data_IF_399819663724
#
_entry.id   IF_399819663724
#
_cell.length_a   1.000
_cell.length_b   1.000
_cell.length_c   1.000
_cell.angle_alpha   90.00
_cell.angle_beta   90.00
_cell.angle_gamma   90.00
#
_symmetry.space_group_name_H-M   'P 1'
#
loop_
_entity.id
_entity.type
_entity.pdbx_description
1 polymer ?
#
# COMPACT_ATOMS: atom_id res chain seq x y z
N UNK A 1 1.78 -18.99 9.06
CA UNK A 1 0.61 -18.66 10.03
C UNK A 1 -0.08 -17.24 9.34
N UNK A 2 -0.92 -18.02 8.97
CA UNK A 2 -2.05 -16.69 8.49
C UNK A 2 -2.98 -16.66 9.91
N UNK A 3 -3.26 -15.56 10.42
CA UNK A 3 -4.02 -15.00 11.59
C UNK A 3 -4.99 -14.23 11.03
N UNK A 4 -5.89 -14.72 10.77
CA UNK A 4 -7.18 -13.36 10.63
C UNK A 4 -7.38 -13.01 11.42
N UNK A 5 -7.77 -11.62 11.22
CA UNK A 5 -7.66 -10.77 12.98
C UNK A 5 -9.33 -10.37 13.05
N UNK A 6 -9.76 -11.53 13.23
CA UNK A 6 -10.96 -11.67 14.22
C UNK A 6 -11.58 -12.62 14.82
N UNK A 7 -11.48 -12.55 16.17
CA UNK A 7 -12.00 -13.66 17.51
C UNK A 7 -13.62 -13.39 17.38
N UNK A 8 -14.28 -13.69 15.86
CA UNK A 8 -15.87 -13.96 15.91
C UNK A 8 -16.09 -15.27 16.65
N UNK A 9 -16.94 -14.97 17.85
CA UNK A 9 -17.59 -14.98 18.92
C UNK A 9 -18.08 -16.85 18.39
N UNK A 10 -17.35 -17.91 19.05
CA UNK A 10 -17.40 -19.55 18.84
C UNK A 10 -19.31 -19.99 18.23
N UNK A 11 -20.32 -19.63 18.37
CA UNK A 11 -21.32 -19.97 18.03
C UNK A 11 -21.96 -19.26 16.43
N UNK A 12 -21.21 -18.97 15.58
CA UNK A 12 -21.95 -18.14 14.60
C UNK A 12 -21.02 -19.24 13.59
N UNK A 13 -20.24 -19.76 13.71
CA UNK A 13 -18.87 -20.27 12.89
C UNK A 13 -19.72 -21.81 11.93
N UNK A 14 -20.69 -22.36 12.76
CA UNK A 14 -20.74 -23.56 12.43
C UNK A 14 -21.51 -24.10 10.92
N UNK A 15 -21.65 -22.78 9.82
CA UNK A 15 -22.12 -23.33 8.72
C UNK A 15 -21.74 -22.11 7.89
N UNK A 16 -20.97 -21.29 7.76
CA UNK A 16 -20.56 -20.37 7.22
C UNK A 16 -19.58 -20.99 5.72
N UNK A 17 -20.04 -20.91 4.49
CA UNK A 17 -19.34 -21.74 3.16
C UNK A 17 -18.36 -20.42 2.63
N UNK A 18 -17.33 -20.61 1.83
CA UNK A 18 -16.81 -19.22 1.18
C UNK A 18 -17.44 -19.65 -0.43
N UNK A 19 -18.21 -18.59 -0.70
CA UNK A 19 -18.80 -18.13 -1.85
C UNK A 19 -18.35 -17.41 -2.87
N UNK A 20 -17.32 -17.22 -2.20
CA UNK A 20 -15.84 -16.23 -3.73
C UNK A 20 -15.61 -16.99 -4.99
N UNK A 21 -15.77 -18.08 -5.18
CA UNK A 21 -15.76 -18.09 -6.45
C UNK A 21 -16.52 -17.99 -7.27
N UNK A 22 -17.73 -17.47 -6.91
CA UNK A 22 -19.11 -17.56 -7.65
C UNK A 22 -19.11 -15.63 -8.11
N UNK A 23 -18.29 -14.98 -7.01
CA UNK A 23 -18.70 -13.60 -7.44
C UNK A 23 -17.34 -13.00 -7.55
N UNK A 24 -16.67 -13.28 -6.85
CA UNK A 24 -15.34 -12.66 -7.22
C UNK A 24 -14.37 -13.42 -8.15
N UNK A 25 -13.21 -12.40 -9.01
CA UNK A 25 -11.97 -12.94 -10.00
C UNK A 25 -10.82 -13.37 -9.13
N UNK A 26 -10.24 -14.31 -9.79
CA UNK A 26 -9.25 -15.15 -8.73
C UNK A 26 -8.06 -13.59 -8.32
N UNK A 27 -7.82 -12.70 -8.94
CA UNK A 27 -6.90 -12.30 -8.35
C UNK A 27 -7.22 -11.28 -6.84
N UNK A 28 -8.67 -11.44 -6.97
CA UNK A 28 -9.19 -10.87 -4.98
C UNK A 28 -9.09 -11.85 -4.43
N UNK A 29 -8.63 -13.25 -4.55
CA UNK A 29 -8.68 -14.31 -3.70
C UNK A 29 -8.00 -13.68 -1.89
N UNK A 30 -6.67 -13.26 -2.40
CA UNK A 30 -5.70 -12.78 -1.25
C UNK A 30 -6.36 -12.01 -0.77
N UNK A 31 -6.79 -10.82 -1.06
CA UNK A 31 -7.18 -9.85 -0.11
C UNK A 31 -8.84 -9.79 0.30
N UNK A 32 -9.75 -10.27 -0.23
CA UNK A 32 -11.06 -10.61 0.19
C UNK A 32 -11.70 -11.89 -0.09
N UNK A 33 -12.69 -12.44 0.76
CA UNK A 33 -13.40 -13.65 0.68
C UNK A 33 -14.75 -12.91 1.30
N UNK A 34 -15.68 -13.74 0.63
CA UNK A 34 -17.52 -13.92 0.83
C UNK A 34 -18.10 -15.19 1.00
N UNK A 35 -18.29 -15.19 2.51
CA UNK A 35 -19.16 -16.11 3.19
C UNK A 35 -20.70 -15.61 3.45
N UNK A 36 -20.92 -16.84 3.40
CA UNK A 36 -22.52 -16.96 3.50
C UNK A 36 -23.17 -18.22 4.92
N UNK A 37 -24.02 -18.45 4.91
CA UNK A 37 -24.70 -19.89 5.13
C UNK A 37 -24.93 -20.40 4.10
N UNK A 38 -24.48 -22.20 4.44
CA UNK A 38 -25.02 -22.65 3.02
C UNK A 38 -26.49 -22.73 2.53
N UNK A 39 -27.28 -22.69 3.89
CA UNK A 39 -29.01 -22.49 3.55
C UNK A 39 -29.17 -21.53 2.86
N UNK A 40 -28.99 -20.41 3.45
CA UNK A 40 -29.41 -19.00 2.62
C UNK A 40 -28.02 -18.43 1.12
N UNK A 41 -27.31 -19.50 0.73
CA UNK A 41 -26.38 -19.09 -0.28
C UNK A 41 -27.76 -20.22 -1.24
N UNK A 42 -27.77 -21.31 -0.84
CA UNK A 42 -29.09 -22.28 -1.62
C UNK A 42 -29.99 -21.20 -2.24
N UNK A 43 -30.90 -20.79 -1.58
CA UNK A 43 -31.75 -19.80 -1.72
C UNK A 43 -31.38 -18.60 -2.85
N UNK A 44 -30.28 -18.50 -2.59
CA UNK A 44 -29.56 -17.38 -3.43
C UNK A 44 -29.62 -17.77 -5.14
N UNK A 45 -29.10 -19.06 -4.91
CA UNK A 45 -28.56 -19.70 -5.82
C UNK A 45 -29.83 -19.77 -7.00
N UNK A 46 -30.56 -20.57 -6.21
CA UNK A 46 -31.82 -21.02 -7.08
C UNK A 46 -32.69 -19.52 -7.62
N UNK A 47 -32.59 -18.89 -7.19
CA UNK A 47 -33.03 -17.42 -7.75
C UNK A 47 -31.78 -16.36 -8.71
N UNK A 48 -32.11 -17.22 -9.96
CA UNK A 48 -31.15 -16.55 -11.16
C UNK A 48 -31.07 -15.23 -11.08
N UNK A 49 -32.36 -13.94 -11.12
CA UNK A 49 -32.27 -12.99 -11.04
C UNK A 49 -31.56 -12.19 -10.37
N UNK A 50 -32.03 -12.57 -8.71
CA UNK A 50 -31.00 -11.98 -7.62
C UNK A 50 -29.98 -12.61 -7.57
N UNK A 51 -29.52 -13.36 -7.54
CA UNK A 51 -27.92 -13.76 -7.66
C UNK A 51 -27.22 -13.37 -9.20
N UNK A 52 -27.76 -12.90 -10.29
CA UNK A 52 -27.18 -12.01 -10.99
C UNK A 52 -26.82 -10.36 -10.92
N UNK A 53 -27.73 -10.03 -9.74
CA UNK A 53 -27.73 -8.81 -9.48
C UNK A 53 -27.13 -8.75 -8.26
N UNK A 54 -26.58 -9.39 -7.19
CA UNK A 54 -25.88 -9.64 -6.39
C UNK A 54 -24.41 -9.54 -7.09
N UNK A 55 -24.18 -10.46 -8.07
CA UNK A 55 -22.58 -10.64 -9.01
C UNK A 55 -22.38 -9.18 -9.63
N UNK A 56 -23.23 -8.58 -10.53
CA UNK A 56 -22.92 -7.67 -10.64
C UNK A 56 -22.69 -6.18 -9.67
N UNK A 57 -23.26 -6.15 -8.46
CA UNK A 57 -23.22 -5.48 -7.31
C UNK A 57 -22.15 -5.69 -7.13
N UNK A 58 -21.23 -6.43 -6.38
CA UNK A 58 -19.86 -7.15 -6.28
C UNK A 58 -19.27 -6.98 -7.44
N UNK A 59 -19.33 -6.95 -8.20
CA UNK A 59 -17.87 -7.09 -9.46
C UNK A 59 -18.14 -5.62 -9.15
N UNK A 60 -19.11 -4.59 -9.11
CA UNK A 60 -18.75 -3.27 -9.36
C UNK A 60 -18.46 -2.70 -8.02
N UNK A 61 -18.22 -3.05 -6.70
CA UNK A 61 -17.63 -3.04 -5.49
C UNK A 61 -16.03 -3.50 -5.75
N UNK A 62 -15.48 -4.15 -6.33
CA UNK A 62 -14.33 -4.69 -6.54
C UNK A 62 -13.80 -3.71 -7.60
N UNK A 63 -14.62 -3.30 -8.95
CA UNK A 63 -13.72 -1.90 -9.44
C UNK A 63 -13.36 -0.97 -8.84
N UNK A 64 -15.11 -0.17 -7.87
CA UNK A 64 -14.48 0.47 -6.93
C UNK A 64 -13.38 0.53 -5.98
N UNK A 65 -13.56 -0.45 -5.50
CA UNK A 65 -12.02 -0.70 -4.32
C UNK A 65 -10.50 -0.38 -5.30
N UNK A 66 -10.52 -1.24 -6.49
CA UNK A 66 -9.53 -1.01 -7.56
C UNK A 66 -9.04 0.64 -7.60
N UNK A 67 -10.36 0.77 -7.83
CA UNK A 67 -9.96 2.49 -8.14
C UNK A 67 -9.92 3.28 -6.87
N UNK A 68 -10.06 2.90 -5.54
CA UNK A 68 -9.65 3.92 -4.63
C UNK A 68 -8.33 3.05 -4.27
N UNK A 69 -8.01 2.49 -4.16
CA UNK A 69 -6.13 2.23 -4.45
C UNK A 69 -5.25 2.54 -4.92
N UNK A 70 -5.69 2.51 -6.49
CA UNK A 70 -4.52 3.32 -7.23
C UNK A 70 -4.87 4.86 -6.65
N UNK A 71 -6.01 5.63 -6.47
CA UNK A 71 -5.81 7.08 -5.66
C UNK A 71 -4.84 7.02 -5.04
N UNK A 72 -5.11 6.25 -3.22
CA UNK A 72 -4.16 6.38 -2.55
C UNK A 72 -2.84 5.71 -2.88
N UNK A 73 -2.60 5.03 -3.78
CA UNK A 73 -1.21 5.01 -4.10
C UNK A 73 -0.69 5.98 -4.96
N UNK A 74 -1.38 6.95 -5.82
CA UNK A 74 -0.68 7.88 -6.34
C UNK A 74 -0.48 9.16 -5.28
N UNK A 75 -1.96 8.90 -4.06
CA UNK A 75 -1.27 10.02 -3.09
C UNK A 75 0.23 9.46 -2.22
N UNK A 76 0.44 8.61 -2.47
CA UNK A 76 1.75 8.07 -1.31
C UNK A 76 3.11 9.16 -1.92
N UNK A 77 3.34 9.08 -1.17
CA UNK A 77 4.61 10.54 -0.90
C UNK A 77 6.26 9.68 -1.55
N UNK A 78 6.23 9.75 -2.83
CA UNK A 78 7.24 9.75 -3.18
C UNK A 78 8.69 10.13 -2.95
N UNK A 79 10.08 9.78 -3.20
CA UNK A 79 11.41 10.33 -2.67
C UNK A 79 11.39 11.53 -3.84
N UNK A 80 10.80 11.98 -4.59
CA UNK A 80 10.81 13.54 -5.32
C UNK A 80 9.79 14.02 -4.49
N UNK A 81 8.90 13.87 -3.76
CA UNK A 81 8.19 14.69 -3.27
C UNK A 81 9.26 15.00 -1.48
N UNK A 82 9.58 14.20 -1.13
CA UNK A 82 10.92 14.54 0.50
C UNK A 82 12.06 15.46 -0.25
N UNK A 83 12.32 15.14 -1.28
CA UNK A 83 13.43 15.88 -2.04
C UNK A 83 13.37 17.37 -2.17
N UNK A 84 11.48 17.75 -2.84
CA UNK A 84 11.05 18.96 -2.91
C UNK A 84 10.51 19.57 -1.28
N UNK A 85 10.13 18.64 -0.56
CA UNK A 85 10.17 19.46 0.85
C UNK A 85 11.21 19.97 1.13
N UNK A 86 12.66 19.10 0.99
CA UNK A 86 13.67 19.91 1.39
C UNK A 86 14.07 20.58 0.91
N UNK A 87 13.70 21.08 -0.22
CA UNK A 87 14.22 22.15 -1.13
C UNK A 87 13.76 23.15 -0.65
N UNK A 88 12.38 23.30 -0.15
CA UNK A 88 11.42 24.16 -0.27
C UNK A 88 11.66 24.78 1.38
N UNK A 89 12.62 23.93 1.82
CA UNK A 89 12.14 23.74 3.45
C UNK A 89 13.93 23.99 4.12
N UNK A 90 14.96 24.99 4.33
CA UNK A 90 16.24 24.99 4.51
C UNK A 90 16.34 24.64 5.41
N UNK A 91 15.74 25.31 6.92
CA UNK A 91 15.92 24.26 8.15
C UNK A 91 16.19 23.07 8.23
N UNK A 92 14.81 22.27 7.96
CA UNK A 92 14.75 20.67 7.67
C UNK A 92 15.89 20.12 6.93
N UNK A 93 16.52 20.93 5.99
CA UNK A 93 17.35 20.34 4.65
C UNK A 93 18.80 20.36 5.55
N UNK A 94 19.02 21.35 5.81
CA UNK A 94 20.72 21.59 6.82
C UNK A 94 20.95 20.89 7.83
N UNK A 95 19.48 20.66 8.87
CA UNK A 95 19.32 19.96 9.85
C UNK A 95 19.78 18.22 9.53
N UNK A 96 19.00 17.60 8.39
CA UNK A 96 19.04 16.41 7.74
C UNK A 96 20.64 16.40 7.06
N UNK A 97 20.92 17.23 6.28
CA UNK A 97 22.48 17.22 5.98
C UNK A 97 23.20 16.94 6.89
N UNK A 98 23.65 18.17 8.14
CA UNK A 98 24.39 17.79 9.43
C UNK A 98 24.52 16.08 10.16
N UNK A 99 23.21 15.85 10.04
CA UNK A 99 23.19 14.37 10.65
C UNK A 99 23.48 13.19 9.68
N UNK A 100 23.47 13.35 8.47
CA UNK A 100 23.94 12.14 7.33
C UNK A 100 25.55 12.94 7.02
N UNK A 101 26.12 13.63 7.21
CA UNK A 101 27.52 13.91 6.99
C UNK A 101 28.03 13.43 8.45
N UNK A 102 27.68 13.11 9.75
CA UNK A 102 28.21 12.96 10.67
C UNK A 102 27.95 11.01 10.78
N UNK A 103 26.81 10.86 10.74
CA UNK A 103 26.03 9.29 10.31
C UNK A 103 27.04 8.59 9.12
N UNK A 104 27.52 9.56 8.08
CA UNK A 104 28.19 8.55 7.04
C UNK A 104 29.33 8.66 6.65
N UNK A 105 29.97 9.22 7.75
CA UNK A 105 31.61 9.52 7.60
C UNK A 105 32.53 8.36 7.66
N UNK A 106 32.09 7.23 8.08
CA UNK A 106 32.60 6.12 8.10
C UNK A 106 32.41 5.19 6.90
N UNK A 107 30.92 4.95 6.04
CA UNK A 107 30.18 4.48 5.16
C UNK A 107 31.46 4.87 4.07
N UNK A 108 31.67 6.53 3.84
CA UNK A 108 31.74 7.26 2.78
C UNK A 108 33.41 7.04 2.38
N UNK A 109 34.09 6.73 4.15
CA UNK A 109 35.66 6.45 3.99
C UNK A 109 36.18 5.30 3.31
N UNK A 110 35.31 3.97 3.80
CA UNK A 110 35.44 3.04 3.61
C UNK A 110 34.71 1.98 2.51
N UNK A 111 33.56 2.71 2.31
CA UNK A 111 32.46 1.89 1.46
C UNK A 111 32.32 2.84 0.49
N UNK A 112 32.74 3.62 -0.05
CA UNK A 112 31.84 5.03 -0.99
C UNK A 112 31.06 4.58 -1.92
N UNK A 113 31.22 3.45 -2.77
CA UNK A 113 30.60 2.78 -3.79
C UNK A 113 29.10 2.01 -2.88
N UNK A 114 29.08 2.21 -1.98
CA UNK A 114 27.68 1.94 -1.30
C UNK A 114 26.68 2.81 -1.67
N UNK A 115 27.78 4.10 -1.30
CA UNK A 115 26.85 5.57 -1.13
C UNK A 115 26.51 5.94 -2.47
N UNK A 116 27.61 5.85 -3.36
CA UNK A 116 27.29 6.40 -4.17
C UNK A 116 25.95 5.62 -5.79
N UNK A 117 25.51 4.55 -4.78
CA UNK A 117 24.73 3.78 -5.28
C UNK A 117 23.66 4.32 -4.79
N UNK A 118 23.14 5.28 -3.93
CA UNK A 118 22.16 5.91 -3.45
C UNK A 118 21.49 6.96 -3.83
N UNK A 119 20.77 6.93 -5.39
CA UNK A 119 20.35 7.73 -6.41
C UNK A 119 19.69 9.10 -5.51
N UNK A 120 18.27 8.60 -4.89
CA UNK A 120 18.21 9.94 -3.93
C UNK A 120 19.07 10.77 -3.43
N UNK A 121 19.83 10.33 -2.19
CA UNK A 121 20.92 10.80 -1.85
C UNK A 121 21.89 11.74 -2.56
N UNK A 122 22.29 11.12 -3.42
CA UNK A 122 23.47 11.91 -4.13
C UNK A 122 22.27 12.85 -5.41
N UNK A 123 21.20 13.40 -5.52
CA UNK A 123 19.95 13.90 -5.59
C UNK A 123 19.66 15.35 -4.56
N UNK A 124 19.80 14.82 -2.82
CA UNK A 124 19.82 15.48 -2.15
C UNK A 124 21.23 16.18 -1.56
N UNK A 125 22.23 15.81 -1.82
CA UNK A 125 23.71 16.05 -1.94
C UNK A 125 24.04 17.02 -2.62
N UNK A 126 23.42 17.09 -3.89
CA UNK A 126 23.40 18.03 -5.10
C UNK A 126 22.76 19.03 -4.77
N UNK A 127 21.49 19.17 -4.25
CA UNK A 127 20.72 20.20 -4.25
C UNK A 127 20.91 21.25 -2.74
N UNK A 128 21.80 20.33 -1.83
CA UNK A 128 22.49 21.28 -0.99
C UNK A 128 23.68 22.28 -1.46
N UNK A 129 24.32 21.80 -2.17
CA UNK A 129 25.47 21.85 -2.52
C UNK A 129 25.06 22.96 -3.38
N UNK A 130 23.94 23.48 -4.07
CA UNK A 130 23.20 24.18 -5.18
C UNK A 130 22.91 25.48 -4.22
N UNK A 131 22.07 24.78 -3.30
CA UNK A 131 21.20 25.92 -2.65
C UNK A 131 22.15 26.61 -1.44
N UNK A 132 22.94 25.78 -0.36
CA UNK A 132 23.38 26.15 0.78
C UNK A 132 25.14 26.59 -0.02
N UNK A 133 25.13 26.21 -0.56
CA UNK A 133 26.89 26.23 -1.11
C UNK A 133 27.35 27.63 -1.60
N UNK A 134 26.38 28.44 -2.19
CA UNK A 134 26.54 29.71 -2.93
C UNK A 134 26.53 30.96 -1.24
N UNK A 135 27.24 30.47 -0.45
CA UNK A 135 27.05 31.55 1.02
C UNK A 135 28.74 31.46 1.22
#
# INVERSE_FOLDING_TARGET
IRYTLFPIHNDMQKKLIDISKYFINKKYYKDFFIAMSQVEFEKLYQNSYLFDKVKIYIQHLCKSIDKQINLENEKKIKEKDILLFFKEHSFYRKQLKSILDYELQHIKQHRPDIVASWKYYQEFEKMCKELDGNI
#
